data_IF_614854698498
#
_entry.id   IF_614854698498
#
_cell.length_a   1.000
_cell.length_b   1.000
_cell.length_c   1.000
_cell.angle_alpha   90.00
_cell.angle_beta   90.00
_cell.angle_gamma   90.00
#
_symmetry.space_group_name_H-M   'P 1'
#
loop_
_entity.id
_entity.type
_entity.pdbx_description
1 polymer ?
#
# COMPACT_ATOMS: atom_id res chain seq x y z
N UNK A 1 -8.54 12.25 -3.98
CA UNK A 1 -7.36 13.45 -4.74
C UNK A 1 -6.50 12.84 -5.06
N UNK A 2 -5.49 11.75 -4.91
CA UNK A 2 -4.32 11.11 -6.07
C UNK A 2 -4.95 10.37 -7.46
N UNK A 3 -5.91 10.08 -7.29
CA UNK A 3 -6.35 9.36 -8.25
C UNK A 3 -7.19 10.64 -9.65
N UNK A 4 -7.70 11.48 -8.74
CA UNK A 4 -8.28 12.60 -9.54
C UNK A 4 -6.90 13.75 -9.54
N UNK A 5 -6.41 13.88 -9.20
CA UNK A 5 -4.83 14.44 -9.39
C UNK A 5 -3.95 14.39 -10.54
N UNK A 6 -3.61 12.39 -10.76
CA UNK A 6 -3.06 11.89 -11.69
C UNK A 6 -4.14 11.39 -12.85
N UNK A 7 -5.53 12.06 -12.87
CA UNK A 7 -6.08 11.11 -13.88
C UNK A 7 -6.40 9.73 -13.74
N UNK A 8 -6.06 8.74 -12.50
CA UNK A 8 -5.85 7.30 -12.68
C UNK A 8 -6.53 6.64 -12.44
N UNK A 9 -7.00 5.28 -12.68
CA UNK A 9 -7.93 4.55 -12.08
C UNK A 9 -7.66 4.03 -10.50
N UNK A 10 -9.04 3.74 -9.75
CA UNK A 10 -8.36 3.17 -8.89
C UNK A 10 -8.75 1.63 -8.31
N UNK A 11 -7.99 1.09 -7.64
CA UNK A 11 -8.07 -0.51 -7.59
C UNK A 11 -7.84 -0.26 -6.46
N UNK A 12 -9.15 -1.10 -5.83
CA UNK A 12 -9.35 -1.99 -4.35
C UNK A 12 -8.76 -2.71 -3.97
N UNK A 13 -7.40 -2.55 -2.90
CA UNK A 13 -7.33 -4.26 -2.60
C UNK A 13 -8.45 -4.81 -0.83
N UNK A 14 -8.89 -5.51 -1.71
CA UNK A 14 -9.87 -6.21 -0.49
C UNK A 14 -9.66 -7.74 -0.11
N UNK A 15 -9.30 -7.95 0.83
CA UNK A 15 -9.11 -9.17 1.98
C UNK A 15 -10.01 -9.95 1.27
N UNK A 16 -10.34 -11.22 0.95
CA UNK A 16 -11.28 -12.04 0.66
C UNK A 16 -11.46 -12.86 2.29
N UNK A 17 -11.07 -12.35 3.29
CA UNK A 17 -11.68 -12.34 4.52
C UNK A 17 -11.57 -10.80 5.14
N UNK A 18 -12.26 -10.31 4.96
CA UNK A 18 -12.38 -8.84 5.58
C UNK A 18 -11.76 -8.78 6.84
N UNK A 19 -11.18 -8.26 7.06
CA UNK A 19 -10.65 -7.41 8.65
C UNK A 19 -11.92 -6.79 9.50
N UNK A 20 -12.45 -7.33 10.86
CA UNK A 20 -13.57 -6.95 11.54
C UNK A 20 -12.92 -5.38 12.49
N UNK A 21 -13.49 -4.88 13.39
CA UNK A 21 -12.97 -4.20 14.33
C UNK A 21 -12.09 -5.14 15.18
N UNK A 22 -12.65 -6.47 15.71
CA UNK A 22 -12.13 -7.64 16.38
C UNK A 22 -10.66 -7.68 16.02
N UNK A 23 -10.87 -8.15 14.71
CA UNK A 23 -9.50 -8.39 14.32
C UNK A 23 -8.27 -8.06 14.41
N UNK A 24 -8.98 -5.96 14.45
CA UNK A 24 -8.08 -4.91 14.49
C UNK A 24 -7.77 -4.16 15.33
N UNK A 25 -8.12 -5.51 16.92
CA UNK A 25 -7.56 -4.61 17.83
C UNK A 25 -5.98 -5.27 18.25
N UNK A 26 -5.29 -4.35 18.05
CA UNK A 26 -4.25 -4.05 18.85
C UNK A 26 -3.43 -4.38 19.69
N UNK A 27 -4.44 -4.28 21.05
CA UNK A 27 -4.54 -4.66 22.80
C UNK A 27 -4.75 -6.02 22.72
N UNK A 28 -4.93 -6.63 21.67
CA UNK A 28 -5.83 -8.19 21.89
C UNK A 28 -4.71 -9.35 21.59
N UNK A 29 -4.26 -9.61 22.27
CA UNK A 29 -3.03 -10.45 21.81
C UNK A 29 -3.21 -11.81 21.10
N UNK A 30 -4.94 -11.93 21.15
CA UNK A 30 -5.52 -13.30 20.08
C UNK A 30 -6.56 -12.55 18.86
N UNK A 31 -6.48 -10.92 18.63
CA UNK A 31 -6.76 -10.56 17.47
C UNK A 31 -6.35 -11.44 16.11
N UNK A 32 -6.59 -11.23 15.08
CA UNK A 32 -6.08 -11.33 13.89
C UNK A 32 -4.87 -11.22 13.98
N UNK A 33 -5.32 -9.47 13.73
CA UNK A 33 -3.81 -8.67 13.38
C UNK A 33 -2.20 -8.57 13.74
N UNK A 34 -2.54 -9.45 15.60
CA UNK A 34 -1.80 -9.16 16.44
C UNK A 34 -1.12 -10.99 16.37
N UNK A 35 -2.08 -12.09 16.07
CA UNK A 35 -1.61 -13.04 15.79
C UNK A 35 -0.32 -13.26 14.37
N UNK A 36 -1.14 -12.67 13.51
CA UNK A 36 -0.47 -12.26 11.82
C UNK A 36 0.98 -11.41 12.08
N UNK A 37 1.19 -10.29 13.50
CA UNK A 37 2.07 -9.78 13.57
C UNK A 37 2.91 -10.97 14.28
N UNK A 38 2.60 -11.88 15.28
CA UNK A 38 3.38 -12.75 15.53
C UNK A 38 3.89 -14.24 15.04
N UNK A 39 3.50 -14.29 13.59
CA UNK A 39 3.51 -15.19 13.25
C UNK A 39 3.10 -15.04 11.90
N UNK A 40 4.82 -14.57 11.42
CA UNK A 40 4.84 -14.66 9.44
C UNK A 40 3.90 -15.50 8.71
N UNK A 41 3.84 -16.79 8.76
CA UNK A 41 3.44 -17.71 7.82
C UNK A 41 1.78 -16.93 7.73
N UNK A 42 0.93 -16.42 8.84
CA UNK A 42 -0.41 -16.19 8.83
C UNK A 42 -0.65 -14.81 7.87
N UNK A 43 0.86 -13.92 7.83
CA UNK A 43 0.34 -12.61 6.81
C UNK A 43 0.22 -12.94 5.54
N UNK A 44 0.00 -14.26 4.86
CA UNK A 44 -0.71 -14.40 3.82
C UNK A 44 -2.15 -14.25 3.60
N UNK A 45 -2.19 -13.02 3.41
CA UNK A 45 -3.94 -12.29 3.00
C UNK A 45 -4.13 -12.67 1.78
N UNK A 46 -5.47 -13.86 1.60
CA UNK A 46 -5.65 -13.60 0.35
C UNK A 46 -6.76 -12.43 0.04
N UNK A 47 -6.85 -12.01 -1.77
CA UNK A 47 -7.43 -10.88 -1.53
C UNK A 47 -8.22 -11.29 -2.65
N UNK A 48 -9.51 -10.57 -2.82
CA UNK A 48 -10.77 -11.07 -3.70
C UNK A 48 -10.11 -10.71 -5.30
N UNK A 49 -9.39 -10.14 -5.52
CA UNK A 49 -8.57 -9.78 -6.93
C UNK A 49 -7.18 -9.39 -6.51
N UNK A 50 -6.28 -9.84 -7.24
CA UNK A 50 -4.68 -9.11 -7.62
C UNK A 50 -4.76 -8.75 -9.07
N UNK A 51 -5.70 -8.83 -10.12
CA UNK A 51 -5.28 -9.08 -11.48
C UNK A 51 -6.04 -7.48 -11.61
N UNK A 52 -5.59 -6.57 -12.30
CA UNK A 52 -6.07 -5.34 -12.67
C UNK A 52 -5.69 -5.20 -14.10
N UNK A 53 -7.14 -4.72 -14.66
CA UNK A 53 -7.00 -4.90 -16.45
C UNK A 53 -5.84 -3.92 -16.84
N UNK A 54 -5.87 -4.54 -17.89
CA UNK A 54 -4.52 -3.58 -18.85
C UNK A 54 -3.36 -3.53 -18.06
N UNK A 55 -3.06 -4.42 -17.16
CA UNK A 55 -1.58 -4.11 -16.55
C UNK A 55 -0.35 -3.88 -17.19
N UNK A 56 -0.22 -4.46 -18.34
CA UNK A 56 0.83 -4.40 -19.39
C UNK A 56 1.04 -2.92 -19.56
N UNK A 57 -0.07 -2.14 -19.58
CA UNK A 57 -0.57 -0.15 -20.15
C UNK A 57 -0.19 0.54 -19.39
N UNK A 58 0.15 0.30 -17.98
CA UNK A 58 -0.06 1.11 -16.91
C UNK A 58 1.75 0.99 -16.52
N UNK A 59 2.12 2.43 -16.82
CA UNK A 59 3.68 2.98 -16.07
C UNK A 59 3.68 3.27 -15.13
N UNK A 60 2.69 3.73 -14.38
CA UNK A 60 2.46 4.30 -13.12
C UNK A 60 1.56 3.97 -12.11
N UNK A 61 2.42 3.32 -11.14
CA UNK A 61 1.48 2.89 -10.01
C UNK A 61 1.68 3.67 -8.32
N UNK A 62 0.11 4.02 -8.10
CA UNK A 62 0.45 4.46 -6.83
C UNK A 62 0.05 3.44 -5.32
N UNK A 63 0.73 2.87 -4.50
CA UNK A 63 0.14 2.07 -3.57
C UNK A 63 -0.49 2.63 -2.40
N UNK A 64 -1.18 2.29 -1.51
CA UNK A 64 -2.05 3.28 -0.79
C UNK A 64 -2.18 2.40 0.24
N UNK A 65 -1.42 2.45 1.49
CA UNK A 65 -1.94 1.38 2.79
C UNK A 65 -1.86 2.17 4.26
N UNK A 66 -2.67 1.74 5.00
CA UNK A 66 -1.95 1.77 6.20
C UNK A 66 -0.88 1.08 6.73
N UNK A 67 -0.08 2.03 7.77
CA UNK A 67 1.06 1.69 8.32
C UNK A 67 0.78 0.12 9.71
N UNK A 68 1.33 -0.87 9.37
CA UNK A 68 0.79 -1.87 10.38
C UNK A 68 2.48 -2.34 11.42
N UNK A 69 2.79 -1.88 12.11
CA UNK A 69 4.02 -2.20 12.87
C UNK A 69 5.24 -1.75 12.24
N UNK A 70 4.68 -0.33 11.72
CA UNK A 70 6.29 0.10 11.00
C UNK A 70 6.49 -0.23 9.83
N UNK A 71 5.53 -1.35 8.71
CA UNK A 71 5.30 -1.67 7.40
C UNK A 71 3.97 -1.32 7.01
N UNK A 72 3.75 -1.59 5.37
CA UNK A 72 2.45 -1.61 5.12
C UNK A 72 1.62 -2.99 5.63
N UNK A 73 0.56 -2.63 5.84
CA UNK A 73 -0.26 -3.69 6.00
C UNK A 73 -0.07 -4.82 5.44
N UNK A 74 -0.66 -6.05 5.73
CA UNK A 74 0.06 -7.50 4.71
C UNK A 74 -0.95 -7.93 3.95
N UNK A 75 -2.28 -7.08 3.53
CA UNK A 75 -3.02 -7.25 2.32
C UNK A 75 -2.33 -6.73 1.27
N UNK A 76 -1.41 -6.04 1.61
CA UNK A 76 -0.25 -5.33 0.30
C UNK A 76 0.36 -6.20 -0.41
N UNK A 77 1.30 -7.04 0.84
CA UNK A 77 2.44 -8.30 0.16
C UNK A 77 1.46 -8.94 -1.03
N UNK A 78 0.46 -9.52 -0.82
CA UNK A 78 -0.44 -10.11 -1.81
C UNK A 78 -0.58 -9.81 -2.69
N UNK A 79 -0.90 -8.63 -3.18
CA UNK A 79 -0.77 -7.87 -4.06
C UNK A 79 0.32 -7.04 -5.13
N UNK A 80 1.54 -7.38 -4.22
CA UNK A 80 2.73 -6.65 -4.48
C UNK A 80 3.11 -8.55 -5.06
N UNK A 81 3.52 -9.27 -3.95
CA UNK A 81 4.01 -10.71 -4.61
C UNK A 81 3.23 -11.27 -5.80
N UNK A 82 1.67 -10.98 -6.47
CA UNK A 82 1.15 -11.11 -7.60
C UNK A 82 1.26 -10.54 -9.03
N UNK A 83 1.83 -9.59 -9.02
CA UNK A 83 2.15 -8.81 -9.87
C UNK A 83 3.76 -8.30 -10.24
N UNK A 84 3.54 -8.09 -11.84
CA UNK A 84 4.80 -8.16 -12.07
C UNK A 84 5.31 -6.68 -12.19
N UNK A 85 6.24 -5.82 -11.60
CA UNK A 85 6.46 -4.10 -11.89
C UNK A 85 7.11 -3.91 -12.55
N UNK A 86 7.85 -4.94 -13.78
CA UNK A 86 8.95 -4.47 -14.69
C UNK A 86 8.87 -3.32 -15.39
N UNK A 87 9.22 -2.31 -15.84
CA UNK A 87 8.68 -0.82 -16.67
C UNK A 87 8.13 -0.36 -16.20
N UNK A 88 7.78 -0.46 -14.80
CA UNK A 88 6.65 0.70 -13.87
C UNK A 88 7.08 1.27 -12.67
N UNK A 89 6.86 2.79 -12.74
CA UNK A 89 7.47 3.56 -11.80
C UNK A 89 6.67 3.49 -10.32
N UNK A 90 6.66 3.07 -9.36
CA UNK A 90 5.70 2.33 -8.11
C UNK A 90 6.16 3.49 -7.13
N UNK A 91 5.21 4.21 -6.39
CA UNK A 91 5.52 5.22 -5.53
C UNK A 91 4.21 4.91 -4.62
N UNK A 92 4.83 4.27 -3.15
CA UNK A 92 4.49 4.29 -2.20
C UNK A 92 3.60 4.94 -1.27
N UNK A 93 2.29 5.32 -0.74
CA UNK A 93 1.94 6.29 0.33
C UNK A 93 1.39 5.97 1.11
N UNK A 94 0.93 6.43 2.35
CA UNK A 94 0.54 5.80 3.77
C UNK A 94 -0.24 6.98 3.86
N UNK A 95 -1.32 6.28 5.02
CA UNK A 95 -2.02 7.19 6.00
C UNK A 95 -1.96 7.13 7.38
N UNK A 96 -1.24 7.93 8.19
CA UNK A 96 -1.18 6.99 9.55
C UNK A 96 -1.17 8.88 10.30
N UNK A 97 -1.36 8.71 12.05
CA UNK A 97 -1.68 9.66 13.03
C UNK A 97 -0.41 10.03 13.03
N UNK A 98 1.11 9.17 13.38
CA UNK A 98 2.13 9.88 13.50
C UNK A 98 3.01 9.11 12.87
N UNK A 99 2.99 8.09 12.33
CA UNK A 99 4.48 7.43 11.68
C UNK A 99 4.45 7.86 10.16
N UNK A 100 5.84 8.31 10.39
CA UNK A 100 6.51 8.68 8.91
C UNK A 100 5.99 7.07 8.12
N UNK A 101 6.58 7.54 6.34
CA UNK A 101 6.53 5.97 5.47
C UNK A 101 7.41 4.80 6.03
N UNK A 102 8.48 5.51 6.63
CA UNK A 102 9.55 4.84 7.54
C UNK A 102 10.16 3.71 6.08
N UNK A 103 10.16 2.37 6.67
CA UNK A 103 10.64 1.67 5.52
C UNK A 103 9.67 0.61 5.17
N UNK A 104 8.42 0.96 5.15
CA UNK A 104 7.39 0.38 4.36
C UNK A 104 7.77 0.25 2.72
N UNK A 105 7.78 1.17 2.34
CA UNK A 105 8.21 0.97 0.67
C UNK A 105 9.17 0.36 0.51
N UNK A 106 10.24 0.60 1.20
CA UNK A 106 11.40 -0.37 0.74
C UNK A 106 11.12 -1.42 0.88
N UNK A 107 10.41 -2.01 1.73
CA UNK A 107 10.06 -3.55 2.31
C UNK A 107 9.57 -3.77 1.15
N UNK A 108 8.19 -2.80 0.81
CA UNK A 108 7.89 -3.56 -0.63
C UNK A 108 8.15 -3.75 -1.69
N UNK A 109 9.21 -2.64 -2.19
CA UNK A 109 10.08 -2.97 -3.41
C UNK A 109 11.29 -4.30 -3.17
N UNK A 110 11.69 -4.50 -2.15
CA UNK A 110 12.32 -5.38 -1.97
C UNK A 110 11.58 -6.83 -2.24
N UNK A 111 9.98 -6.94 -1.72
CA UNK A 111 9.56 -7.78 -1.65
C UNK A 111 8.95 -7.85 -3.42
N UNK A 112 8.95 -6.94 -3.82
CA UNK A 112 8.36 -7.04 -5.66
C UNK A 112 9.62 -7.71 -6.33
N UNK A 113 10.73 -7.23 -5.86
CA UNK A 113 12.03 -7.37 -6.76
C UNK A 113 12.12 -6.84 -8.38
N UNK A 114 11.23 -6.14 -8.79
CA UNK A 114 10.78 -5.59 -9.72
C UNK A 114 10.36 -3.92 -9.77
N UNK A 115 10.32 -3.11 -10.60
CA UNK A 115 10.11 -1.70 -11.07
C UNK A 115 10.60 -0.99 -10.49
N UNK A 116 10.57 0.36 -10.37
CA UNK A 116 11.58 1.32 -10.15
C UNK A 116 10.38 2.48 -9.06
N UNK A 117 11.06 1.90 -7.81
CA UNK A 117 10.76 2.51 -6.69
C UNK A 117 11.16 3.81 -5.98
N UNK A 118 10.10 4.86 -6.16
CA UNK A 118 10.21 6.35 -5.83
C UNK A 118 10.17 6.30 -4.21
N UNK A 119 10.85 7.27 -3.66
CA UNK A 119 10.44 7.66 -2.29
C UNK A 119 9.32 7.89 -1.86
N UNK A 120 8.02 7.35 -1.38
CA UNK A 120 6.30 7.82 -1.37
C UNK A 120 6.41 8.66 -0.37
N UNK A 121 4.89 9.36 0.08
CA UNK A 121 4.73 9.93 1.05
C UNK A 121 3.43 9.74 2.17
N UNK A 122 3.71 10.68 3.18
CA UNK A 122 2.82 9.69 4.25
C UNK A 122 2.19 11.22 4.54
N UNK A 123 0.80 11.07 4.46
CA UNK A 123 -0.10 11.50 4.30
C UNK A 123 -0.76 11.34 5.56
N UNK A 124 -1.53 13.06 6.05
CA UNK A 124 -2.03 13.31 7.47
C UNK A 124 -3.28 13.06 7.40
N UNK A 125 -4.49 12.97 8.03
CA UNK A 125 -5.72 13.27 8.00
C UNK A 125 -6.09 14.41 7.14
N UNK A 126 -5.40 15.44 7.55
CA UNK A 126 -5.34 17.33 6.99
C UNK A 126 -4.86 17.32 5.84
N UNK A 127 -4.21 16.68 4.97
CA UNK A 127 -3.89 16.89 4.17
C UNK A 127 -4.83 17.44 2.73
N UNK A 128 -4.87 18.26 2.21
CA UNK A 128 -5.20 19.25 1.36
C UNK A 128 -5.10 18.53 -0.59
N UNK A 129 -6.17 18.35 -0.97
CA UNK A 129 -5.65 18.55 -2.68
C UNK A 129 -4.99 19.31 -2.81
N UNK A 130 -4.41 20.39 -2.92
CA UNK A 130 -3.22 21.15 -3.30
C UNK A 130 -1.81 20.65 -2.94
N UNK A 131 -2.02 20.54 -1.76
CA UNK A 131 -0.33 19.41 -1.23
C UNK A 131 -0.12 18.46 -2.10
N UNK A 132 -1.31 17.45 -2.04
CA UNK A 132 -1.53 16.39 -2.91
C UNK A 132 -0.89 16.20 -4.44
N UNK A 133 -1.42 17.31 -4.81
CA UNK A 133 -1.67 17.88 -6.56
C UNK A 133 -0.01 18.65 -6.76
N UNK A 134 0.82 18.99 -5.85
CA UNK A 134 1.67 19.50 -5.69
C UNK A 134 3.19 18.57 -5.37
N UNK A 135 2.63 17.43 -4.55
CA UNK A 135 3.36 16.00 -4.84
C UNK A 135 3.62 15.62 -6.09
N UNK A 136 2.43 15.48 -6.44
CA UNK A 136 2.00 14.47 -7.62
C UNK A 136 3.08 15.26 -9.26
N UNK A 137 2.62 16.31 -9.14
CA UNK A 137 3.37 17.01 -10.04
C UNK A 137 5.19 17.05 -9.95
N UNK A 138 5.57 17.28 -8.38
CA UNK A 138 6.85 17.18 -8.37
C UNK A 138 7.62 15.36 -8.49
N UNK A 139 6.84 14.51 -9.12
CA UNK A 139 7.07 13.18 -9.10
C UNK A 139 7.76 12.91 -10.46
N UNK A 140 7.64 14.05 -11.15
CA UNK A 140 7.73 14.03 -12.80
C UNK A 140 8.96 15.06 -13.54
N UNK A 141 9.34 15.87 -12.61
CA UNK A 141 10.28 16.78 -12.92
C UNK A 141 11.98 15.97 -12.57
#
# INVERSE_FOLDING_TARGET
MIANATGGELFELVPLDPYTSEDLNYSDDNSRVSMEYKNEDQRNVELVSTTVDDWDSISKVYIGYPIWWGQAAWPVNSFITSNDFTGKTVIPFCTSASSSLGRSGVLLAEMAETGDWLEGMRFNSTVSEEEIQAWVDGLGS
#
